data_IF_021121105557
#
_entry.id   IF_021121105557
#
_cell.length_a   1.000
_cell.length_b   1.000
_cell.length_c   1.000
_cell.angle_alpha   90.00
_cell.angle_beta   90.00
_cell.angle_gamma   90.00
#
_symmetry.space_group_name_H-M   'P 1'
#
loop_
_entity.id
_entity.type
_entity.pdbx_description
1 polymer ?
#
# COMPACT_ATOMS: atom_id res chain seq x y z
N UNK A 1 -17.06 -44.88 -22.11
CA UNK A 1 -15.59 -44.72 -22.32
C UNK A 1 -15.01 -44.49 -21.13
N UNK A 2 -14.17 -45.15 -19.88
CA UNK A 2 -13.61 -44.85 -19.09
C UNK A 2 -12.53 -43.87 -19.38
N UNK A 3 -12.41 -42.90 -18.72
CA UNK A 3 -10.97 -41.81 -19.21
C UNK A 3 -9.77 -42.47 -18.39
N UNK A 4 -9.40 -42.09 -19.20
CA UNK A 4 -7.85 -42.94 -19.34
C UNK A 4 -6.63 -42.02 -17.68
N UNK A 5 -7.30 -41.05 -17.33
CA UNK A 5 -6.75 -40.59 -16.45
C UNK A 5 -7.49 -40.46 -14.92
N UNK A 6 -5.75 -41.00 -13.78
CA UNK A 6 -6.37 -41.48 -12.50
C UNK A 6 -6.93 -39.95 -12.30
N UNK A 7 -7.98 -40.23 -11.61
CA UNK A 7 -8.17 -38.63 -10.60
C UNK A 7 -7.90 -38.74 -9.18
N UNK A 8 -6.74 -37.81 -9.24
CA UNK A 8 -6.01 -37.31 -7.96
C UNK A 8 -6.45 -36.62 -6.69
N UNK A 9 -7.37 -35.66 -7.19
CA UNK A 9 -8.33 -35.03 -6.13
C UNK A 9 -9.70 -35.59 -5.73
N UNK A 10 -9.32 -36.67 -5.38
CA UNK A 10 -10.23 -38.05 -4.40
C UNK A 10 -10.83 -37.39 -3.58
N UNK A 11 -11.51 -38.29 -2.79
CA UNK A 11 -12.06 -38.37 -1.11
C UNK A 11 -10.41 -38.41 -0.65
N UNK A 12 -9.87 -39.21 -0.78
CA UNK A 12 -9.32 -39.76 0.24
C UNK A 12 -7.72 -38.16 0.38
N UNK A 13 -7.38 -37.40 -1.19
CA UNK A 13 -6.75 -36.69 -0.85
C UNK A 13 -7.07 -35.42 0.15
N UNK A 14 -8.71 -35.21 0.32
CA UNK A 14 -9.15 -34.12 0.75
C UNK A 14 -9.56 -34.49 2.34
N UNK A 15 -9.32 -35.63 2.95
CA UNK A 15 -8.98 -36.31 4.04
C UNK A 15 -7.81 -35.92 4.79
N UNK A 16 -7.10 -35.96 4.13
CA UNK A 16 -5.55 -35.24 4.59
C UNK A 16 -4.76 -33.98 3.88
N UNK A 17 -5.61 -33.22 2.91
CA UNK A 17 -5.60 -32.38 2.94
C UNK A 17 -4.89 -31.03 3.71
N UNK A 18 -3.66 -30.35 4.15
CA UNK A 18 -3.96 -29.81 4.96
C UNK A 18 -3.43 -28.24 4.50
N UNK A 19 -4.52 -27.20 4.41
CA UNK A 19 -4.71 -26.34 3.99
C UNK A 19 -3.66 -25.18 4.63
N UNK A 20 -3.13 -24.41 3.44
CA UNK A 20 -2.08 -23.44 4.52
C UNK A 20 -3.46 -22.12 4.83
N UNK A 21 -2.22 -21.13 6.44
CA UNK A 21 -2.94 -20.47 6.65
C UNK A 21 -3.87 -19.34 5.45
N UNK A 22 -5.14 -18.44 6.07
CA UNK A 22 -5.72 -17.95 5.33
C UNK A 22 -5.35 -16.74 4.64
N UNK A 23 -4.09 -15.81 5.01
CA UNK A 23 -3.55 -14.88 4.39
C UNK A 23 -2.21 -15.57 3.03
N UNK A 24 -2.09 -16.52 4.00
CA UNK A 24 -1.26 -17.75 2.39
C UNK A 24 -1.67 -18.15 1.14
N UNK A 25 -3.25 -18.40 1.96
CA UNK A 25 -4.32 -18.99 0.63
C UNK A 25 -4.37 -17.58 -0.65
N UNK A 26 -4.80 -16.70 0.09
CA UNK A 26 -5.23 -15.20 -0.49
C UNK A 26 -3.95 -14.80 -1.39
N UNK A 27 -2.73 -15.03 -1.22
CA UNK A 27 -1.48 -14.72 -2.10
C UNK A 27 -1.24 -13.11 -1.36
N UNK A 28 -1.53 -12.97 -0.12
CA UNK A 28 -1.53 -11.47 0.65
C UNK A 28 -0.26 -11.60 1.69
N UNK A 29 0.70 -12.78 1.73
CA UNK A 29 1.42 -12.69 3.01
C UNK A 29 2.41 -13.51 3.16
N UNK A 30 3.85 -13.34 2.89
CA UNK A 30 4.46 -14.36 3.29
C UNK A 30 4.88 -14.23 5.03
N UNK A 31 4.55 -14.90 5.67
CA UNK A 31 5.00 -15.52 7.05
C UNK A 31 6.23 -15.81 7.41
N UNK A 32 7.33 -16.11 6.54
CA UNK A 32 8.80 -16.26 6.75
C UNK A 32 9.35 -14.96 6.70
N UNK A 33 9.16 -14.09 6.02
CA UNK A 33 9.31 -12.06 6.59
C UNK A 33 8.29 -11.83 7.54
N UNK A 34 7.18 -12.47 7.43
CA UNK A 34 7.03 -11.38 8.52
C UNK A 34 6.69 -11.98 10.09
N UNK A 35 7.58 -13.69 9.97
CA UNK A 35 7.79 -13.70 11.59
C UNK A 35 9.33 -13.07 11.73
N UNK A 36 10.33 -12.79 11.29
CA UNK A 36 11.76 -11.92 11.51
C UNK A 36 11.25 -10.62 11.44
N UNK A 37 10.22 -9.82 10.78
CA UNK A 37 9.87 -8.69 10.70
C UNK A 37 9.18 -8.07 12.33
N UNK A 38 8.20 -8.87 13.00
CA UNK A 38 7.19 -8.48 13.88
C UNK A 38 8.20 -9.55 15.11
N UNK A 39 8.34 -10.41 15.20
CA UNK A 39 8.80 -11.30 16.29
C UNK A 39 9.71 -9.91 17.35
N UNK A 40 9.69 -10.08 18.52
CA UNK A 40 10.47 -8.85 18.88
C UNK A 40 11.42 -9.72 20.34
N UNK A 41 12.96 -9.20 20.40
CA UNK A 41 13.25 -9.98 21.53
C UNK A 41 12.86 -10.26 23.02
N UNK A 42 12.98 -11.14 23.74
CA UNK A 42 11.88 -11.64 24.42
C UNK A 42 12.34 -10.91 26.00
N UNK A 43 13.43 -9.95 25.89
CA UNK A 43 13.94 -9.57 26.74
C UNK A 43 13.85 -7.91 27.14
N UNK A 44 13.04 -7.46 25.91
CA UNK A 44 12.06 -6.41 25.55
C UNK A 44 10.68 -6.14 25.87
N UNK A 45 10.13 -7.61 26.86
CA UNK A 45 9.28 -7.39 26.98
C UNK A 45 7.72 -7.04 26.42
N UNK A 46 6.88 -6.07 26.53
CA UNK A 46 6.11 -5.23 26.12
C UNK A 46 7.10 -4.26 24.92
N UNK A 47 7.72 -4.04 24.67
CA UNK A 47 7.79 -2.60 23.99
C UNK A 47 7.73 -3.45 22.81
N UNK A 48 6.88 -2.50 21.99
CA UNK A 48 6.58 -3.27 20.44
C UNK A 48 7.61 -2.60 19.85
N UNK A 49 7.74 -3.56 18.63
CA UNK A 49 8.07 -3.61 17.13
C UNK A 49 7.65 -2.83 16.21
N UNK A 50 8.07 -1.86 15.80
CA UNK A 50 6.99 -0.92 14.97
C UNK A 50 7.57 -1.14 13.66
N UNK A 51 6.47 -1.66 12.58
CA UNK A 51 6.98 -1.81 11.07
C UNK A 51 5.99 -0.40 9.91
N UNK A 52 6.62 -0.09 9.21
CA UNK A 52 6.23 0.85 8.28
C UNK A 52 5.61 0.00 6.67
N UNK A 53 4.30 -0.48 7.00
CA UNK A 53 3.30 -1.04 6.04
C UNK A 53 3.39 -0.29 4.81
N UNK A 54 3.90 -0.51 3.88
CA UNK A 54 4.18 0.35 2.26
C UNK A 54 3.58 -0.82 1.32
N UNK A 55 2.14 -0.38 1.04
CA UNK A 55 1.37 -1.13 0.12
C UNK A 55 0.39 -0.20 -1.33
N UNK A 56 1.22 -1.05 -2.05
CA UNK A 56 1.05 -0.34 -3.82
C UNK A 56 -0.72 -0.92 -3.93
N UNK A 57 -1.25 -0.35 -4.31
CA UNK A 57 -2.60 -1.00 -5.18
C UNK A 57 -2.92 -0.40 -6.64
N UNK A 58 -3.47 -0.63 -7.40
CA UNK A 58 -3.63 -0.12 -8.42
C UNK A 58 -3.77 1.37 -8.96
N UNK A 59 -4.68 2.21 -7.97
CA UNK A 59 -4.57 3.70 -7.94
C UNK A 59 -4.26 4.58 -6.62
N UNK A 60 -3.69 3.54 -5.59
CA UNK A 60 -3.37 4.05 -4.41
C UNK A 60 -2.30 3.73 -3.74
N UNK A 61 -1.54 4.72 -3.04
CA UNK A 61 -0.27 4.10 -2.29
C UNK A 61 -0.93 3.96 -0.93
N UNK A 62 -0.74 3.17 0.05
CA UNK A 62 -1.15 2.71 1.37
C UNK A 62 -0.01 2.64 2.64
N UNK A 63 0.32 3.80 3.30
CA UNK A 63 1.53 3.45 4.21
C UNK A 63 0.86 3.49 5.68
N UNK A 64 1.38 2.91 6.34
CA UNK A 64 0.93 2.57 7.47
C UNK A 64 1.93 2.03 8.47
N UNK A 65 1.97 3.16 9.84
CA UNK A 65 2.77 2.41 10.80
C UNK A 65 2.06 1.60 12.20
N UNK A 66 2.78 0.19 12.09
CA UNK A 66 2.05 -0.28 13.01
C UNK A 66 3.12 -1.86 13.36
N UNK A 67 2.46 -2.11 15.17
CA UNK A 67 2.87 -3.18 15.66
C UNK A 67 1.84 -4.13 15.74
N UNK A 68 2.34 -5.75 16.34
CA UNK A 68 1.76 -6.78 16.74
C UNK A 68 0.86 -6.65 17.99
N UNK A 69 0.07 -7.31 18.37
CA UNK A 69 -0.73 -7.79 19.58
C UNK A 69 -1.11 -9.65 19.02
N UNK A 70 -1.57 -9.85 20.37
CA UNK A 70 -2.02 -11.49 19.79
C UNK A 70 -3.63 -11.30 19.36
N UNK A 71 -4.02 -10.41 19.55
CA UNK A 71 -5.51 -10.32 18.77
C UNK A 71 -5.31 -9.82 17.24
N UNK A 72 -4.31 -9.40 17.00
CA UNK A 72 -3.97 -8.59 15.59
C UNK A 72 -2.73 -7.65 15.64
N UNK A 73 -2.88 -7.18 14.44
CA UNK A 73 -1.99 -6.19 14.02
C UNK A 73 -2.83 -4.64 14.56
N UNK A 74 -1.59 -3.58 15.13
CA UNK A 74 -2.76 -2.32 16.17
C UNK A 74 -1.82 -1.61 15.07
N UNK A 75 -2.75 -0.33 14.43
CA UNK A 75 -2.36 0.52 13.34
C UNK A 75 -2.16 1.64 14.53
N UNK A 76 -1.12 2.58 14.28
CA UNK A 76 -0.21 3.75 14.88
C UNK A 76 -0.71 4.83 13.91
N UNK A 77 -0.56 4.54 13.00
CA UNK A 77 -0.68 6.46 11.95
C UNK A 77 -1.18 5.41 10.66
N UNK A 78 -1.40 6.04 9.66
CA UNK A 78 -2.07 5.66 8.38
C UNK A 78 -1.88 6.88 7.42
N UNK A 79 -1.18 6.71 5.67
CA UNK A 79 -1.58 7.86 5.12
C UNK A 79 -1.78 7.38 4.09
N UNK A 80 -2.25 8.05 2.87
CA UNK A 80 -2.45 7.29 1.39
C UNK A 80 -2.81 8.39 0.17
N UNK A 81 -2.25 7.85 -0.82
CA UNK A 81 -2.16 8.52 -2.21
C UNK A 81 -3.32 9.84 -2.27
N UNK A 82 -4.46 8.95 -2.47
CA UNK A 82 -5.61 10.13 -1.84
C UNK A 82 -5.93 11.27 -1.13
N UNK A 83 -5.38 11.15 -0.28
CA UNK A 83 -5.17 12.33 0.49
C UNK A 83 -4.38 13.40 0.03
N UNK A 84 -3.40 13.07 -0.99
CA UNK A 84 -2.44 14.35 -1.53
C UNK A 84 -3.60 15.59 -2.35
N UNK A 85 -4.28 14.94 -3.08
CA UNK A 85 -5.37 16.29 -3.90
C UNK A 85 -5.19 16.94 -2.74
N UNK A 86 -5.53 16.89 -1.44
CA UNK A 86 -5.33 18.02 -0.61
C UNK A 86 -4.26 19.17 -0.12
N UNK A 87 -3.31 18.66 -1.07
CA UNK A 87 -1.78 19.17 -0.64
C UNK A 87 -0.95 19.75 -2.29
N UNK A 88 -2.17 19.55 -2.87
CA UNK A 88 -1.77 20.26 -4.31
C UNK A 88 -1.26 18.73 -5.68
N UNK A 89 -1.03 17.83 -4.93
CA UNK A 89 -1.09 17.16 -6.04
C UNK A 89 -2.12 16.01 -6.29
N UNK A 90 -3.12 16.37 -7.38
CA UNK A 90 -4.31 16.41 -7.83
C UNK A 90 -4.00 14.68 -8.72
N UNK A 91 -3.01 14.65 -9.61
CA UNK A 91 -3.29 13.18 -10.35
C UNK A 91 -1.89 12.95 -10.47
N UNK A 92 -1.40 11.21 -10.89
CA UNK A 92 0.39 10.62 -10.51
C UNK A 92 0.03 10.09 -9.22
N UNK A 93 -1.13 9.64 -8.45
CA UNK A 93 -1.17 9.41 -7.09
C UNK A 93 -0.21 7.73 -7.01
N UNK A 94 0.29 7.20 -8.21
CA UNK A 94 0.80 6.02 -7.68
C UNK A 94 2.49 6.12 -7.94
N UNK A 95 3.01 7.29 -8.81
CA UNK A 95 4.46 7.21 -9.30
C UNK A 95 5.07 7.93 -7.65
N UNK A 96 6.81 7.29 -8.86
CA UNK A 96 7.48 7.37 -7.11
C UNK A 96 7.32 8.86 -6.65
N UNK A 97 7.53 10.13 -6.71
CA UNK A 97 7.18 11.05 -5.73
C UNK A 97 6.04 11.06 -5.30
N UNK A 98 4.64 10.65 -5.28
CA UNK A 98 3.51 10.32 -4.63
C UNK A 98 3.77 9.28 -3.58
N UNK A 99 4.94 8.39 -4.21
CA UNK A 99 5.43 7.04 -2.89
C UNK A 99 6.11 8.11 -2.06
N UNK A 100 6.71 8.79 -2.22
CA UNK A 100 7.64 10.27 -0.86
C UNK A 100 6.75 10.74 -0.20
N UNK A 101 5.77 11.50 -0.64
CA UNK A 101 4.76 12.18 -0.36
C UNK A 101 3.75 11.73 0.41
N UNK A 102 3.38 10.43 0.36
CA UNK A 102 2.69 9.58 1.48
C UNK A 102 3.58 9.24 2.38
N UNK A 103 5.05 8.69 2.22
CA UNK A 103 5.89 8.83 3.11
C UNK A 103 6.16 9.47 4.35
N UNK A 104 6.41 10.56 3.80
CA UNK A 104 6.33 11.87 4.23
C UNK A 104 5.12 12.66 5.00
N UNK A 105 3.79 12.27 4.93
CA UNK A 105 2.83 12.35 5.32
C UNK A 105 2.63 11.57 6.46
N UNK A 106 3.15 10.33 6.23
CA UNK A 106 2.86 9.53 7.30
C UNK A 106 3.81 10.44 8.89
N UNK A 107 4.82 10.25 8.28
CA UNK A 107 5.68 10.30 9.26
C UNK A 107 5.95 11.66 10.24
N UNK A 108 5.54 12.99 9.10
CA UNK A 108 5.17 14.39 10.01
C UNK A 108 3.68 14.14 10.99
N UNK A 109 2.52 13.30 10.29
CA UNK A 109 1.19 13.20 11.12
C UNK A 109 1.99 11.78 12.91
N UNK A 110 2.65 11.01 12.28
CA UNK A 110 3.17 10.45 13.21
C UNK A 110 3.94 10.75 14.50
N UNK A 111 5.04 11.92 13.96
CA UNK A 111 5.87 12.66 15.23
C UNK A 111 4.48 13.74 15.83
N UNK A 112 3.81 14.33 15.03
CA UNK A 112 2.94 15.22 15.39
C UNK A 112 1.78 14.33 16.84
N UNK A 113 1.10 13.16 16.31
CA UNK A 113 0.45 12.18 17.23
C UNK A 113 1.65 11.87 18.35
N UNK A 114 2.82 11.91 18.38
CA UNK A 114 3.46 11.82 19.95
C UNK A 114 4.42 12.52 20.01
N UNK A 115 4.06 14.54 19.70
CA UNK A 115 4.64 15.48 20.05
C UNK A 115 6.12 15.10 19.73
N UNK A 116 6.52 14.63 19.17
CA UNK A 116 8.13 14.78 18.41
C UNK A 116 7.84 15.68 17.40
N UNK A 117 7.70 16.16 16.72
CA UNK A 117 7.27 16.99 15.42
C UNK A 117 8.05 18.19 15.42
N UNK A 118 8.78 18.97 16.66
CA UNK A 118 9.60 20.32 16.98
C UNK A 118 11.16 19.51 16.88
N UNK A 119 11.33 18.48 17.53
CA UNK A 119 12.57 18.05 17.84
C UNK A 119 12.80 17.23 16.67
N UNK A 120 12.61 16.03 15.86
CA UNK A 120 12.77 15.65 14.66
C UNK A 120 12.24 16.29 13.47
N UNK A 121 12.55 16.98 12.82
CA UNK A 121 12.05 17.45 11.61
C UNK A 121 12.49 17.20 10.30
N UNK A 122 13.44 15.89 10.69
CA UNK A 122 13.98 15.31 9.32
C UNK A 122 14.84 16.16 8.28
N UNK A 123 15.29 16.10 7.48
CA UNK A 123 15.71 16.41 6.13
C UNK A 123 14.75 17.66 5.61
N UNK A 124 14.92 19.05 5.98
CA UNK A 124 14.06 20.13 5.42
C UNK A 124 14.49 20.44 3.69
N UNK A 125 15.24 20.09 3.56
CA UNK A 125 15.35 19.95 1.76
C UNK A 125 15.87 18.61 1.49
N UNK A 126 15.33 18.58 0.64
CA UNK A 126 15.21 17.44 -0.80
C UNK A 126 16.56 17.50 -1.19
N UNK A 127 17.54 16.51 -0.61
CA UNK A 127 18.63 16.05 -1.32
C UNK A 127 18.86 15.54 -2.49
N UNK A 128 18.02 14.34 -1.83
CA UNK A 128 18.02 12.38 -2.52
C UNK A 128 19.18 12.39 -2.21
N UNK A 129 19.79 12.50 -1.18
CA UNK A 129 20.76 11.74 -0.10
C UNK A 129 20.93 10.68 1.03
N UNK A 130 21.17 10.00 1.33
CA UNK A 130 20.27 9.07 2.69
C UNK A 130 20.35 9.87 4.29
N UNK A 131 19.68 9.58 4.51
CA UNK A 131 19.50 10.46 6.09
C UNK A 131 19.17 10.05 6.77
N UNK A 132 18.88 9.57 8.23
CA UNK A 132 18.75 9.22 9.68
C UNK A 132 18.51 10.23 10.38
N UNK A 133 17.73 10.20 11.11
CA UNK A 133 17.09 10.84 12.60
C UNK A 133 18.42 10.16 13.54
N UNK A 134 19.04 10.73 14.24
CA UNK A 134 19.66 10.50 15.13
C UNK A 134 19.12 10.87 16.76
N UNK A 135 19.36 10.48 17.61
CA UNK A 135 18.71 10.76 18.78
C UNK A 135 19.03 11.88 19.12
N UNK A 136 18.55 13.24 20.03
CA UNK A 136 18.55 14.40 20.25
C UNK A 136 19.53 14.01 21.93
N UNK A 137 20.25 14.80 22.85
CA UNK A 137 20.68 14.74 23.59
C UNK A 137 19.49 15.25 24.90
N UNK A 138 19.37 14.77 25.78
CA UNK A 138 18.01 15.23 26.58
C UNK A 138 16.63 14.79 26.11
N UNK A 139 16.74 14.06 25.06
CA UNK A 139 14.78 14.04 24.32
C UNK A 139 14.83 12.63 23.70
N UNK A 140 13.27 12.92 24.07
CA UNK A 140 12.34 10.90 23.79
C UNK A 140 13.57 10.79 21.93
N UNK A 141 14.15 9.32 22.32
CA UNK A 141 14.58 8.93 20.83
C UNK A 141 13.64 9.22 19.53
N UNK A 142 14.41 9.20 19.02
CA UNK A 142 13.95 8.90 17.33
C UNK A 142 13.33 7.59 17.20
N UNK A 143 11.55 7.95 16.12
CA UNK A 143 11.32 7.11 16.61
C UNK A 143 11.54 6.55 15.45
N UNK A 144 12.11 4.76 15.97
CA UNK A 144 12.54 4.08 15.12
C UNK A 144 11.62 2.64 14.28
N UNK A 145 11.45 2.24 13.17
CA UNK A 145 10.72 1.55 12.35
C UNK A 145 11.16 0.75 11.62
N UNK A 146 10.77 -0.50 10.93
CA UNK A 146 11.17 -0.91 10.00
C UNK A 146 9.97 -0.95 8.91
N UNK A 147 11.14 -1.24 7.54
CA UNK A 147 10.44 -1.22 6.14
C UNK A 147 9.37 -2.96 5.87
N UNK A 148 8.21 -2.54 5.94
CA UNK A 148 7.44 -4.10 5.78
C UNK A 148 7.06 -3.76 3.81
N UNK A 149 7.56 -4.60 3.40
CA UNK A 149 7.77 -4.62 1.55
C UNK A 149 6.54 -4.99 1.29
N UNK A 150 5.77 -6.56 2.40
CA UNK A 150 4.97 -7.36 2.00
C UNK A 150 5.60 -8.34 1.02
N UNK A 151 4.82 -8.61 -0.29
CA UNK A 151 5.36 -9.36 -1.55
C UNK A 151 6.01 -8.94 -2.49
N UNK A 152 6.26 -7.43 -2.49
CA UNK A 152 6.51 -6.54 -3.03
C UNK A 152 8.22 -6.76 -3.59
N UNK A 153 8.29 -7.00 -5.03
CA UNK A 153 9.90 -6.95 -5.44
C UNK A 153 10.65 -5.82 -4.83
N UNK A 154 12.16 -6.18 -4.18
CA UNK A 154 13.03 -4.84 -3.73
C UNK A 154 14.06 -4.81 -5.05
N UNK A 155 13.71 -4.50 -6.51
CA UNK A 155 14.25 -4.33 -6.96
C UNK A 155 14.76 -2.66 -6.83
N UNK A 156 16.38 -2.18 -7.52
CA UNK A 156 16.46 -0.82 -7.44
C UNK A 156 15.47 -0.06 -8.46
N UNK A 157 15.14 1.21 -7.67
CA UNK A 157 13.84 2.24 -8.51
C UNK A 157 13.00 1.80 -7.84
N UNK A 158 13.06 0.88 -7.21
CA UNK A 158 10.90 0.06 -6.55
C UNK A 158 10.73 1.61 -5.73
N UNK A 159 9.38 2.03 -6.00
CA UNK A 159 8.49 2.68 -5.71
C UNK A 159 8.24 2.70 -4.48
N UNK A 160 8.13 1.10 -3.36
CA UNK A 160 8.10 1.11 -2.31
C UNK A 160 9.37 2.14 -1.28
N UNK A 161 10.21 2.28 -1.87
CA UNK A 161 11.77 2.90 -1.36
C UNK A 161 11.52 4.46 -1.59
N UNK A 162 10.50 5.03 -2.46
CA UNK A 162 10.15 6.51 -2.15
C UNK A 162 9.60 6.50 -1.23
N UNK A 163 8.49 5.64 -1.06
CA UNK A 163 7.87 5.65 0.05
C UNK A 163 8.38 5.50 1.83
N UNK A 164 9.36 5.01 1.97
CA UNK A 164 10.28 4.77 2.85
C UNK A 164 11.28 6.15 2.88
N UNK A 165 12.04 6.35 1.99
CA UNK A 165 12.90 7.99 1.96
C UNK A 165 11.74 9.11 2.68
N UNK A 166 10.89 9.05 1.79
CA UNK A 166 9.96 10.44 2.03
C UNK A 166 9.69 10.16 3.83
N UNK A 167 9.53 8.46 4.29
CA UNK A 167 9.09 8.69 5.50
C UNK A 167 10.63 9.01 6.74
N UNK A 168 11.58 8.41 5.93
CA UNK A 168 12.93 9.07 6.46
C UNK A 168 13.11 10.02 6.71
N UNK A 169 12.73 11.06 5.38
CA UNK A 169 13.30 12.53 5.48
C UNK A 169 12.33 12.87 6.26
N UNK A 170 11.02 12.76 6.85
CA UNK A 170 9.78 13.48 7.60
C UNK A 170 10.30 13.42 8.87
N UNK A 171 11.72 12.70 9.34
CA UNK A 171 12.26 12.76 10.69
C UNK A 171 12.07 10.85 11.36
N UNK A 172 11.48 10.11 10.53
CA UNK A 172 11.61 8.24 11.62
C UNK A 172 13.10 8.01 11.40
N UNK A 173 13.50 7.02 12.49
CA UNK A 173 14.33 6.42 11.96
C UNK A 173 14.37 5.13 11.66
N UNK A 174 14.88 5.10 9.99
CA UNK A 174 14.36 3.27 9.55
C UNK A 174 15.47 3.25 8.82
N UNK A 175 15.83 2.07 9.32
CA UNK A 175 17.54 1.63 8.95
C UNK A 175 17.17 1.14 7.28
N UNK A 176 18.33 1.96 6.62
CA UNK A 176 18.01 1.36 5.41
C UNK A 176 19.71 1.55 4.58
N UNK A 177 19.63 1.44 3.12
CA UNK A 177 21.01 1.57 2.63
C UNK A 177 20.67 2.28 1.47
N UNK A 178 21.48 3.06 0.32
CA UNK A 178 21.67 3.80 -0.77
C UNK A 178 20.89 3.00 -1.94
N UNK A 179 21.39 1.18 -1.88
CA UNK A 179 21.48 0.52 -2.70
C UNK A 179 20.23 0.27 -3.65
N UNK A 180 19.05 0.77 -3.24
CA UNK A 180 17.89 0.39 -3.81
C UNK A 180 17.03 1.88 -4.20
N UNK A 181 17.68 3.36 -3.81
CA UNK A 181 17.31 3.94 -4.57
C UNK A 181 17.44 3.82 -6.50
N UNK A 182 16.36 4.78 -6.90
CA UNK A 182 17.18 5.14 -8.24
C UNK A 182 18.12 5.95 -8.37
N UNK A 183 19.31 6.04 -9.21
CA UNK A 183 20.09 6.49 -9.15
C UNK A 183 21.56 5.71 -8.26
N UNK A 184 21.24 4.35 -8.21
CA UNK A 184 22.49 3.36 -7.53
C UNK A 184 22.29 2.44 -9.14
N UNK A 185 23.95 2.45 -9.42
CA UNK A 185 24.67 1.76 -10.36
C UNK A 185 25.13 0.10 -9.64
N UNK A 186 24.62 -1.23 -10.02
CA UNK A 186 25.19 -2.39 -9.52
C UNK A 186 26.38 -2.41 -9.95
N UNK A 187 27.07 -1.77 -11.06
CA UNK A 187 28.05 -2.08 -11.92
C UNK A 187 28.91 -1.56 -11.19
N UNK A 188 29.13 0.27 -10.53
CA UNK A 188 30.02 1.06 -10.47
C UNK A 188 29.86 0.94 -8.79
N UNK A 189 28.80 0.42 -8.15
CA UNK A 189 28.59 0.62 -7.23
C UNK A 189 28.16 1.63 -6.35
N UNK A 190 28.31 2.86 -7.31
CA UNK A 190 28.06 4.37 -6.99
C UNK A 190 26.48 4.86 -6.32
N UNK A 191 26.33 5.59 -5.85
CA UNK A 191 24.57 6.52 -5.94
C UNK A 191 24.43 7.66 -5.81
N UNK A 192 24.83 7.96 -7.20
CA UNK A 192 24.05 9.87 -7.65
C UNK A 192 22.79 9.94 -6.97
N UNK A 193 23.15 10.69 -5.81
CA UNK A 193 21.86 11.43 -5.07
C UNK A 193 20.73 12.78 -6.06
N UNK A 194 21.41 12.74 -7.02
CA UNK A 194 20.95 14.16 -7.99
C UNK A 194 19.88 13.20 -8.90
N UNK A 195 20.04 12.13 -9.58
CA UNK A 195 18.93 11.16 -10.03
C UNK A 195 17.77 10.57 -8.65
N UNK A 196 18.06 10.62 -7.69
CA UNK A 196 17.50 10.10 -7.10
C UNK A 196 16.22 11.03 -6.42
N UNK A 197 17.00 12.91 -6.13
CA UNK A 197 16.37 13.44 -5.77
C UNK A 197 15.20 14.12 -7.22
N UNK A 198 15.76 13.81 -8.44
CA UNK A 198 14.87 13.83 -9.78
C UNK A 198 13.45 12.91 -9.65
N UNK A 199 13.83 11.63 -8.94
CA UNK A 199 12.38 11.10 -9.16
C UNK A 199 11.88 11.64 -8.47
N UNK A 200 12.22 11.99 -6.94
CA UNK A 200 11.54 12.10 -5.96
C UNK A 200 10.36 13.51 -6.53
N UNK A 201 10.82 14.10 -6.96
CA UNK A 201 10.29 15.45 -7.87
C UNK A 201 9.54 14.98 -9.24
N UNK A 202 9.46 14.15 -9.41
CA UNK A 202 8.71 13.44 -10.55
C UNK A 202 9.42 13.92 -12.34
N UNK A 203 10.69 14.22 -12.16
CA UNK A 203 11.34 14.78 -13.37
C UNK A 203 11.57 13.49 -14.68
N UNK A 204 11.09 12.39 -14.33
CA UNK A 204 11.57 11.26 -15.00
C UNK A 204 9.59 11.43 -15.77
N UNK A 205 9.27 11.86 -14.86
CA UNK A 205 7.05 11.68 -15.32
C UNK A 205 7.67 12.84 -16.31
N UNK A 206 8.38 14.35 -15.64
CA UNK A 206 8.11 15.32 -16.97
C UNK A 206 8.66 14.87 -18.33
N UNK A 207 10.29 14.55 -18.12
CA UNK A 207 10.72 14.08 -19.62
C UNK A 207 9.96 13.16 -19.77
N UNK A 208 8.96 11.87 -19.49
CA UNK A 208 8.17 10.96 -20.55
C UNK A 208 7.33 12.02 -20.88
N UNK A 209 6.42 12.80 -20.51
CA UNK A 209 5.78 13.22 -21.20
C UNK A 209 5.63 14.51 -22.29
N UNK A 210 7.46 15.16 -21.60
CA UNK A 210 8.13 15.86 -23.08
C UNK A 210 8.36 14.79 -24.39
N UNK A 211 8.91 13.92 -23.96
CA UNK A 211 9.32 12.64 -25.45
C UNK A 211 7.99 12.44 -25.95
N UNK A 212 7.11 11.98 -25.08
CA UNK A 212 5.87 11.62 -25.87
C UNK A 212 4.68 12.78 -26.82
N UNK A 213 4.92 13.94 -26.36
CA UNK A 213 4.55 15.37 -26.73
C UNK A 213 5.29 15.43 -28.06
N UNK A 214 6.47 15.26 -28.63
CA UNK A 214 7.51 15.37 -29.32
C UNK A 214 7.20 13.92 -30.32
N UNK A 215 7.15 13.07 -29.62
CA UNK A 215 7.01 11.44 -30.35
C UNK A 215 5.65 11.14 -31.01
N UNK A 216 4.94 11.37 -30.22
CA UNK A 216 3.19 10.66 -30.26
C UNK A 216 2.12 11.78 -29.98
N UNK A 217 1.73 12.62 -30.10
CA UNK A 217 0.53 13.39 -29.88
C UNK A 217 -0.62 13.02 -28.90
N UNK A 218 -0.95 11.50 -29.82
CA UNK A 218 -2.19 10.93 -29.49
C UNK A 218 -1.85 9.76 -28.28
N UNK A 219 -0.96 9.00 -28.50
CA UNK A 219 -0.39 8.62 -26.69
C UNK A 219 -0.21 9.34 -25.85
N UNK A 220 -0.08 10.65 -25.92
CA UNK A 220 0.06 11.57 -24.86
C UNK A 220 -1.12 11.96 -24.63
N UNK A 221 -2.05 12.33 -25.10
CA UNK A 221 -3.21 12.89 -24.94
C UNK A 221 -4.31 11.21 -24.32
N UNK A 222 -3.95 10.03 -24.76
CA UNK A 222 -4.05 9.00 -23.78
C UNK A 222 -3.72 8.73 -22.79
N UNK A 223 -2.16 8.72 -22.68
CA UNK A 223 -1.17 8.44 -21.17
C UNK A 223 -1.75 9.78 -20.08
N UNK A 224 -1.94 10.77 -20.91
CA UNK A 224 -1.72 12.21 -19.77
C UNK A 224 -3.61 13.19 -19.59
N UNK A 225 -4.11 12.09 -20.26
CA UNK A 225 -5.74 12.81 -20.69
C UNK A 225 -6.04 13.64 -19.49
N UNK A 226 -5.76 13.09 -18.14
CA UNK A 226 -6.27 13.93 -16.80
C UNK A 226 -5.01 14.82 -16.55
N UNK A 227 -3.60 15.06 -16.85
CA UNK A 227 -3.00 16.26 -16.61
C UNK A 227 -3.57 16.90 -17.24
N UNK A 228 -3.77 16.83 -19.01
CA UNK A 228 -3.97 18.04 -19.56
C UNK A 228 -5.23 18.32 -19.32
N UNK A 229 -6.30 17.36 -19.03
CA UNK A 229 -7.53 17.74 -18.00
C UNK A 229 -7.53 19.34 -16.84
N UNK A 230 -6.67 19.58 -16.19
CA UNK A 230 -6.40 20.15 -15.04
C UNK A 230 -4.67 20.82 -15.53
N UNK A 231 -4.64 21.30 -16.75
CA UNK A 231 -3.60 22.41 -17.19
C UNK A 231 -2.58 21.80 -16.58
N UNK A 232 -1.54 20.79 -16.72
CA UNK A 232 -0.70 20.32 -15.51
C UNK A 232 0.27 20.26 -16.52
N UNK A 233 1.34 21.15 -16.75
CA UNK A 233 2.66 20.56 -17.81
C UNK A 233 3.57 20.37 -17.06
N UNK A 234 4.73 19.70 -18.00
CA UNK A 234 6.02 18.82 -17.25
C UNK A 234 6.86 19.79 -16.51
N UNK A 235 7.09 20.94 -16.96
CA UNK A 235 7.58 21.82 -15.72
C UNK A 235 7.36 22.44 -14.73
N UNK A 236 5.70 22.23 -14.57
CA UNK A 236 5.28 22.60 -13.24
C UNK A 236 5.49 21.59 -12.14
N UNK A 237 5.91 20.40 -12.49
CA UNK A 237 5.59 18.75 -11.96
C UNK A 237 6.77 19.14 -10.46
N UNK A 238 8.22 19.81 -10.41
CA UNK A 238 8.74 20.09 -9.28
C UNK A 238 8.27 21.10 -8.61
N UNK A 239 7.36 22.09 -8.90
CA UNK A 239 6.91 22.88 -8.50
C UNK A 239 5.35 22.81 -7.79
N UNK A 240 4.78 21.79 -8.20
CA UNK A 240 4.25 20.93 -7.70
C UNK A 240 3.98 20.08 -6.44
N UNK A 241 5.00 19.53 -6.51
CA UNK A 241 5.79 18.61 -5.23
C UNK A 241 6.46 19.44 -4.56
N UNK A 242 7.48 19.96 -4.52
CA UNK A 242 7.99 21.18 -3.88
C UNK A 242 7.07 21.92 -3.02
N UNK A 243 5.68 22.44 -3.31
CA UNK A 243 4.70 22.95 -2.61
C UNK A 243 3.74 21.90 -2.19
N UNK A 244 3.55 20.84 -2.51
CA UNK A 244 3.53 19.89 -1.72
C UNK A 244 3.94 19.23 -0.10
N UNK A 245 5.03 19.33 -0.56
CA UNK A 245 6.07 19.13 0.65
C UNK A 245 6.05 19.61 1.80
N UNK A 246 6.15 21.01 1.23
CA UNK A 246 5.58 22.33 2.27
C UNK A 246 4.76 22.29 2.88
N UNK A 247 3.34 21.91 2.19
CA UNK A 247 1.76 21.91 2.84
C UNK A 247 1.77 20.89 3.76
N UNK A 248 2.54 19.55 3.21
CA UNK A 248 2.32 18.83 4.71
C UNK A 248 3.22 18.58 5.79
N UNK A 249 4.39 19.51 5.80
CA UNK A 249 5.37 19.91 6.51
C UNK A 249 4.06 20.76 7.45
N UNK A 250 3.33 21.53 6.76
CA UNK A 250 2.51 22.59 7.53
C UNK A 250 1.57 21.66 8.40
N UNK A 251 0.99 21.39 7.60
CA UNK A 251 -0.39 20.23 8.40
C UNK A 251 -0.65 19.11 7.72
N UNK A 252 -0.07 17.84 8.87
CA UNK A 252 -0.05 16.57 8.37
C UNK A 252 -1.77 16.08 8.86
N UNK A 253 -2.17 16.89 9.54
CA UNK A 253 -3.94 16.79 10.11
C UNK A 253 -4.49 15.53 9.29
N UNK A 254 -5.30 14.42 9.83
CA UNK A 254 -6.28 13.71 9.01
C UNK A 254 -7.40 14.69 8.76
N UNK A 255 -8.26 14.53 7.51
CA UNK A 255 -9.36 15.11 7.07
C UNK A 255 -10.26 14.97 8.16
N UNK A 256 -11.23 15.71 8.10
CA UNK A 256 -12.34 15.22 9.60
C UNK A 256 -13.38 14.19 8.31
N UNK A 257 -13.52 13.18 9.65
CA UNK A 257 -14.26 12.42 8.77
C UNK A 257 -15.41 12.78 9.02
N UNK A 258 -16.22 12.87 7.96
CA UNK A 258 -18.17 13.29 7.99
C UNK A 258 -18.90 11.79 8.54
N UNK A 259 -19.53 12.59 9.86
CA UNK A 259 -19.84 11.61 10.92
C UNK A 259 -21.39 10.35 9.86
N UNK A 260 -21.09 9.18 9.73
CA UNK A 260 -21.70 8.25 9.18
C UNK A 260 -23.31 7.89 10.16
N UNK A 261 -24.05 8.44 9.32
CA UNK A 261 -25.65 8.31 10.38
C UNK A 261 -25.41 6.78 9.17
N UNK A 262 -26.39 5.79 10.62
CA UNK A 262 -26.92 4.41 10.27
C UNK A 262 -28.50 4.67 9.62
N UNK A 263 -28.49 4.63 8.42
CA UNK A 263 -29.17 4.61 7.56
C UNK A 263 -30.91 3.87 8.52
N UNK A 264 -31.83 4.67 8.76
CA UNK A 264 -33.32 4.92 9.45
C UNK A 264 -33.85 4.19 8.37
N UNK A 265 -33.97 2.96 8.72
CA UNK A 265 -35.79 1.80 8.18
C UNK A 265 -35.06 0.82 7.43
N UNK A 266 -35.37 0.54 7.01
CA UNK A 266 -35.43 -1.08 6.12
C UNK A 266 -33.79 -0.77 4.97
N UNK A 267 -33.01 -1.33 5.02
CA UNK A 267 -31.92 -1.42 4.84
C UNK A 267 -31.84 -2.57 3.18
N UNK A 268 -31.72 -2.38 2.11
CA UNK A 268 -31.94 -2.85 0.83
C UNK A 268 -30.50 -4.36 1.53
N UNK A 269 -30.83 -5.70 1.57
CA UNK A 269 -29.22 -6.26 0.98
C UNK A 269 -29.21 -6.81 0.02
N UNK A 270 -28.29 -6.52 -1.10
CA UNK A 270 -27.91 -7.51 -2.00
C UNK A 270 -27.37 -8.60 -2.40
N UNK A 271 -27.10 -9.76 -0.94
CA UNK A 271 -26.50 -10.45 -0.71
C UNK A 271 -27.73 -11.23 -0.81
N UNK A 272 -27.84 -12.67 -1.36
CA UNK A 272 -28.71 -13.35 -1.12
C UNK A 272 -28.23 -14.26 0.71
N UNK A 273 -29.47 -14.28 1.21
CA UNK A 273 -29.55 -15.08 2.47
C UNK A 273 -28.92 -16.18 2.15
N UNK A 274 -28.35 -17.29 3.75
CA UNK A 274 -28.35 -18.96 3.40
C UNK A 274 -29.36 -19.20 3.60
N UNK A 275 -29.46 -20.00 2.31
CA UNK A 275 -31.06 -20.96 2.52
C UNK A 275 -31.29 -21.94 3.84
N UNK A 276 -32.27 -22.05 4.88
CA UNK A 276 -32.62 -22.57 5.73
C UNK A 276 -32.70 -24.11 5.57
N UNK A 277 -32.26 -24.80 6.21
CA UNK A 277 -32.56 -26.26 6.13
C UNK A 277 -33.58 -27.04 5.43
N UNK A 278 -34.62 -26.35 5.67
CA UNK A 278 -36.10 -27.07 5.66
C UNK A 278 -36.42 -26.29 3.83
N UNK A 279 -36.14 -25.44 3.76
CA UNK A 279 -35.94 -24.47 2.14
C UNK A 279 -35.12 -25.45 1.11
N UNK A 280 -33.89 -25.89 1.46
CA UNK A 280 -32.87 -26.50 0.60
C UNK A 280 -33.82 -28.27 0.95
N UNK A 281 -34.37 -29.21 2.05
CA UNK A 281 -34.75 -30.02 1.56
C UNK A 281 -36.42 -29.95 0.91
N UNK A 282 -36.86 -29.26 1.05
CA UNK A 282 -38.09 -28.95 0.13
C UNK A 282 -37.41 -28.49 -1.66
N UNK A 283 -36.91 -27.95 -1.57
CA UNK A 283 -36.67 -27.96 -2.50
C UNK A 283 -35.86 -29.06 -3.19
N UNK A 284 -35.23 -30.07 -2.94
CA UNK A 284 -34.58 -31.51 -3.12
C UNK A 284 -35.74 -32.44 -3.59
N UNK A 285 -36.43 -31.93 -2.62
CA UNK A 285 -38.34 -32.95 -2.82
C UNK A 285 -38.96 -32.79 -3.96
N UNK A 286 -38.94 -31.07 -4.08
CA UNK A 286 -39.87 -30.77 -5.45
C UNK A 286 -38.99 -31.21 -6.62
N UNK A 287 -37.46 -31.18 -6.41
CA UNK A 287 -36.79 -31.64 -7.81
C UNK A 287 -36.95 -33.22 -7.81
N UNK A 288 -37.30 -33.68 -6.96
CA UNK A 288 -37.62 -35.33 -7.31
C UNK A 288 -38.64 -35.73 -7.76
N UNK A 289 -39.56 -34.88 -7.38
CA UNK A 289 -41.16 -35.28 -7.61
C UNK A 289 -40.85 -34.73 -9.83
N UNK A 290 -40.53 -33.41 -9.47
CA UNK A 290 -40.10 -33.10 -11.14
C UNK A 290 -40.25 -34.14 -12.31
N UNK A 291 -39.21 -34.44 -11.75
CA UNK A 291 -38.03 -35.43 -12.48
C UNK A 291 -38.69 -36.65 -12.58
N UNK A 292 -39.42 -37.29 -11.45
CA UNK A 292 -40.43 -38.21 -11.71
C UNK A 292 -41.55 -37.67 -12.78
N UNK A 293 -42.15 -36.81 -12.53
CA UNK A 293 -43.26 -36.60 -13.70
C UNK A 293 -43.15 -36.48 -14.81
N UNK A 294 -41.53 -35.84 -15.23
CA UNK A 294 -41.10 -36.01 -16.67
C UNK A 294 -40.71 -37.51 -16.82
N UNK A 295 -40.07 -38.33 -16.51
CA UNK A 295 -40.00 -39.17 -16.51
C UNK A 295 -40.87 -40.27 -17.20
N UNK A 296 -42.44 -39.68 -16.32
CA UNK A 296 -43.67 -40.84 -16.98
C UNK A 296 -44.14 -40.21 -18.05
N UNK A 297 -43.84 -38.62 -17.86
CA UNK A 297 -44.45 -38.26 -19.43
C UNK A 297 -43.94 -38.57 -20.34
N UNK A 298 -42.68 -38.96 -20.86
CA UNK A 298 -41.55 -39.21 -21.67
C UNK A 298 -41.76 -40.91 -21.86
N UNK A 299 -42.83 -41.91 -21.05
CA UNK A 299 -42.72 -42.98 -21.43
C UNK A 299 -43.90 -43.38 -21.79
N UNK A 300 -45.37 -42.38 -21.91
CA UNK A 300 -46.33 -42.16 -22.07
C UNK A 300 -46.17 -41.66 -23.67
#
# INVERSE_FOLDING_TARGET
>A
MAGFVKVVKNKAYFKRFQVKFKRRREGKTDYYARRRLVVQDKNKYNTPKYRLIVRFTNKDIICQVAYAKIEGDQIVCAAYAHELPRYGVKVGLTNYAAAYCTGLLLARRLLQKFKLDGIYKGAEEVTGEQFFSQDADDQPGAFRCFLDVGLARTTTGARVFGAMKGASDGGLDIPHSTKRFPGYDGESKEFNAEVHRDHIFGKHVAEYMKQLLEDDEEAYKRQFSKYIKLGLTPDELEATYTKAHQAIRKDPSLPQKKERKKPTGYVKTYNLPKQTLAARKNKIEQRKKAVIARIKAEAE
#
